data_IF_505335045522
#
_entry.id   IF_505335045522
#
_cell.length_a   1.000
_cell.length_b   1.000
_cell.length_c   1.000
_cell.angle_alpha   90.00
_cell.angle_beta   90.00
_cell.angle_gamma   90.00
#
_symmetry.space_group_name_H-M   'P 1'
#
loop_
_entity.id
_entity.type
_entity.pdbx_description
1 polymer ?
#
# COMPACT_ATOMS: atom_id res chain seq x y z
N UNK A 1 -0.01 47.49 48.47
CA UNK A 1 0.07 47.35 47.28
C UNK A 1 0.44 45.79 47.22
N UNK A 2 -0.41 45.55 46.65
CA UNK A 2 -0.20 43.59 46.28
C UNK A 2 0.12 43.64 44.95
N UNK A 3 1.29 43.53 44.46
CA UNK A 3 1.60 43.32 43.22
C UNK A 3 1.35 41.17 42.90
N UNK A 4 0.66 41.35 42.10
CA UNK A 4 -0.23 40.05 41.53
C UNK A 4 0.95 39.75 40.22
N UNK A 5 1.35 38.31 40.58
CA UNK A 5 2.30 37.78 38.98
C UNK A 5 1.41 37.89 38.06
N UNK A 6 1.01 38.93 36.71
CA UNK A 6 0.96 38.50 35.84
C UNK A 6 1.89 37.08 35.28
N UNK A 7 1.05 36.29 35.33
CA UNK A 7 1.51 34.94 34.72
C UNK A 7 1.16 35.00 33.32
N UNK A 8 1.98 35.43 32.20
CA UNK A 8 2.07 35.25 30.95
C UNK A 8 2.57 33.92 30.28
N UNK A 9 0.61 33.45 30.22
CA UNK A 9 0.63 32.50 29.71
C UNK A 9 1.30 32.10 28.56
N UNK A 10 2.46 31.60 28.45
CA UNK A 10 3.10 31.08 27.24
C UNK A 10 1.77 29.92 26.75
N UNK A 11 0.78 30.66 25.69
CA UNK A 11 0.45 29.50 25.04
C UNK A 11 1.65 29.19 23.86
N UNK A 12 1.73 27.67 24.40
CA UNK A 12 2.22 26.48 23.22
C UNK A 12 1.32 26.48 22.27
N UNK A 13 1.36 27.17 21.13
CA UNK A 13 0.92 26.97 20.01
C UNK A 13 1.47 25.17 19.53
N UNK A 14 0.32 24.62 20.19
CA UNK A 14 0.59 22.88 19.54
C UNK A 14 0.23 23.20 17.57
N UNK A 15 1.24 23.45 17.14
CA UNK A 15 1.30 23.12 15.55
C UNK A 15 1.14 21.69 15.55
N UNK A 16 -0.07 21.59 15.45
CA UNK A 16 -0.69 19.80 14.99
C UNK A 16 -0.20 20.49 13.48
N UNK A 17 0.79 19.71 13.28
CA UNK A 17 1.40 19.28 12.01
C UNK A 17 0.37 17.65 11.69
N UNK A 18 -0.68 18.58 11.41
CA UNK A 18 -1.85 17.38 10.80
C UNK A 18 -0.82 16.37 9.75
N UNK A 19 -0.25 15.52 9.81
CA UNK A 19 0.05 14.26 9.02
C UNK A 19 -0.58 14.19 7.81
N UNK A 20 -0.28 15.02 6.47
CA UNK A 20 -1.28 14.93 5.35
C UNK A 20 -1.66 13.12 5.14
N UNK A 21 -2.87 12.71 5.20
CA UNK A 21 -2.95 11.49 4.56
C UNK A 21 -1.60 11.46 3.14
N UNK A 22 -1.43 9.88 2.60
CA UNK A 22 -0.89 9.55 1.92
C UNK A 22 -1.32 10.40 0.45
N UNK A 23 -0.88 10.97 -0.25
CA UNK A 23 -1.31 11.14 -1.90
C UNK A 23 -0.51 10.32 -2.97
N UNK A 24 -1.46 10.13 -3.73
CA UNK A 24 -1.04 9.13 -4.59
C UNK A 24 -0.10 9.94 -5.16
N UNK A 25 1.54 9.01 -6.30
CA UNK A 25 2.30 9.99 -7.16
C UNK A 25 1.99 10.58 -7.91
N UNK A 26 2.92 11.25 -8.73
CA UNK A 26 2.34 12.07 -9.84
C UNK A 26 2.07 11.43 -10.54
N UNK A 27 0.63 11.61 -11.46
CA UNK A 27 0.68 10.42 -12.87
C UNK A 27 0.07 9.10 -12.17
N UNK A 28 -0.05 8.80 -11.01
CA UNK A 28 -0.77 7.97 -10.78
C UNK A 28 -2.01 8.30 -10.73
N UNK A 29 -3.16 7.35 -10.77
CA UNK A 29 -4.77 7.27 -11.04
C UNK A 29 -5.12 5.57 -10.38
N UNK A 30 -5.77 6.00 -8.95
CA UNK A 30 -5.92 4.78 -8.25
C UNK A 30 -7.50 4.60 -9.21
N UNK A 31 -7.63 3.16 -9.45
CA UNK A 31 -9.13 3.01 -9.98
C UNK A 31 -10.28 3.53 -9.09
N UNK A 32 -11.56 3.92 -9.72
CA UNK A 32 -13.12 4.44 -9.02
C UNK A 32 -13.54 2.90 -9.56
N UNK A 33 -15.04 3.36 -8.76
CA UNK A 33 -16.22 2.12 -8.18
C UNK A 33 -15.31 0.70 -7.93
N UNK A 34 -14.43 1.14 -7.43
CA UNK A 34 -13.82 0.29 -6.43
C UNK A 34 -14.15 -0.41 -4.89
N UNK A 35 -14.50 -1.78 -5.24
CA UNK A 35 -15.65 -2.50 -3.90
C UNK A 35 -14.62 -3.34 -3.43
N UNK A 36 -14.46 -2.78 -2.04
CA UNK A 36 -13.60 -2.95 -0.91
C UNK A 36 -13.59 -4.80 -0.33
N UNK A 37 -14.95 -5.22 -0.46
CA UNK A 37 -15.23 -6.58 -0.05
C UNK A 37 -15.19 -7.52 -0.89
N UNK A 38 -14.91 -7.46 -2.21
CA UNK A 38 -14.14 -7.95 -3.37
C UNK A 38 -12.73 -8.19 -3.36
N UNK A 39 -12.36 -6.88 -2.69
CA UNK A 39 -11.03 -7.15 -2.99
C UNK A 39 -10.17 -7.61 -1.43
N UNK A 40 -11.01 -8.06 -0.64
CA UNK A 40 -10.46 -8.91 0.59
C UNK A 40 -10.30 -10.25 0.03
N UNK A 41 -9.56 -10.94 0.79
CA UNK A 41 -9.08 -12.15 1.03
C UNK A 41 -7.26 -12.35 0.72
N UNK A 42 -6.57 -13.40 -0.21
CA UNK A 42 -4.96 -13.77 -0.41
C UNK A 42 -4.65 -13.46 -1.80
N UNK A 43 -3.98 -12.40 -2.25
CA UNK A 43 -3.16 -11.92 -3.06
C UNK A 43 -1.29 -12.53 -2.81
N UNK A 44 -1.32 -13.26 -4.59
CA UNK A 44 -0.16 -13.17 -4.65
C UNK A 44 1.09 -12.24 -5.27
N UNK A 45 1.33 -12.45 -4.95
CA UNK A 45 2.75 -11.04 -5.29
C UNK A 45 3.82 -11.81 -6.54
N UNK A 46 3.14 -11.59 -7.95
CA UNK A 46 4.02 -12.63 -8.47
C UNK A 46 4.44 -11.61 -9.21
N UNK A 47 4.70 -10.11 -9.29
CA UNK A 47 5.78 -9.23 -9.88
C UNK A 47 6.10 -8.08 -8.50
N UNK A 48 7.08 -7.10 -8.64
CA UNK A 48 7.42 -6.50 -7.83
C UNK A 48 9.17 -5.54 -8.29
N UNK A 49 8.66 -3.96 -8.04
CA UNK A 49 9.84 -3.88 -8.25
C UNK A 49 10.62 -3.87 -6.51
N UNK A 50 12.04 -4.06 -6.77
CA UNK A 50 13.01 -4.55 -6.02
C UNK A 50 12.83 -3.64 -4.40
N UNK A 51 12.58 -3.75 -2.97
CA UNK A 51 12.35 -2.68 -2.16
C UNK A 51 12.58 -2.96 -0.89
N UNK A 52 13.40 -2.41 -0.36
CA UNK A 52 14.07 -2.37 1.22
C UNK A 52 13.34 -3.61 1.89
N UNK A 53 12.09 -3.37 2.45
CA UNK A 53 11.15 -4.46 3.28
C UNK A 53 10.82 -5.61 3.05
N UNK A 54 10.71 -5.96 1.52
CA UNK A 54 10.94 -7.29 1.01
C UNK A 54 12.03 -7.85 0.06
N UNK A 55 13.33 -7.08 0.29
CA UNK A 55 14.64 -7.82 -0.34
C UNK A 55 15.07 -8.68 0.22
N UNK A 56 15.03 -9.31 -0.97
CA UNK A 56 15.27 -11.42 -0.99
C UNK A 56 14.51 -12.27 -0.31
N UNK A 57 12.86 -11.81 0.03
CA UNK A 57 11.67 -12.84 0.44
C UNK A 57 11.34 -13.31 -1.26
N UNK A 58 10.74 -14.01 -0.64
CA UNK A 58 10.43 -15.30 -1.98
C UNK A 58 8.75 -16.19 -1.40
N UNK A 59 7.99 -16.22 -2.82
CA UNK A 59 6.70 -16.94 -2.63
C UNK A 59 6.07 -15.71 -1.91
N UNK A 60 6.08 -13.93 -1.66
CA UNK A 60 4.84 -13.17 -0.92
C UNK A 60 3.59 -13.67 -1.30
N UNK A 61 3.31 -13.04 -0.33
CA UNK A 61 1.46 -12.90 -0.31
C UNK A 61 1.11 -12.06 0.95
N UNK A 62 0.03 -11.62 0.33
CA UNK A 62 -0.90 -10.92 1.10
C UNK A 62 -2.41 -10.77 1.22
N UNK A 63 -2.81 -11.01 2.55
CA UNK A 63 -4.03 -11.01 2.92
C UNK A 63 -4.71 -9.96 3.44
N UNK A 64 -5.83 -9.72 3.16
CA UNK A 64 -6.71 -8.77 3.54
C UNK A 64 -8.25 -8.68 4.22
N UNK A 65 -8.16 -8.44 5.16
CA UNK A 65 -9.49 -8.73 5.86
C UNK A 65 -10.26 -7.57 6.46
N UNK A 66 -11.69 -7.57 6.71
CA UNK A 66 -12.41 -6.63 7.57
C UNK A 66 -12.04 -6.07 9.08
N UNK A 67 -12.09 -5.18 9.16
CA UNK A 67 -11.50 -4.27 10.95
C UNK A 67 -12.75 -4.22 11.30
N UNK A 68 -12.97 -4.19 12.31
CA UNK A 68 -14.06 -3.88 13.15
C UNK A 68 -14.80 -2.51 13.42
N UNK A 69 -13.18 -1.44 13.19
CA UNK A 69 -13.02 0.07 12.63
C UNK A 69 -13.76 0.73 11.66
N UNK A 70 -14.03 0.18 10.40
CA UNK A 70 -13.89 -0.24 9.35
C UNK A 70 -12.67 -0.07 8.30
N UNK A 71 -11.76 -0.48 8.77
CA UNK A 71 -10.12 -0.74 7.76
C UNK A 71 -10.28 -1.76 7.45
N UNK A 72 -9.04 -2.17 6.94
CA UNK A 72 -8.63 -3.03 6.20
C UNK A 72 -7.48 -4.01 6.93
N UNK A 73 -7.49 -5.40 7.57
CA UNK A 73 -6.48 -5.82 8.31
C UNK A 73 -5.56 -6.06 7.30
N UNK A 74 -3.87 -6.00 7.51
CA UNK A 74 -3.13 -6.51 6.38
C UNK A 74 -2.17 -7.64 6.99
N UNK A 75 -1.92 -8.82 6.23
CA UNK A 75 -0.98 -9.55 6.26
C UNK A 75 -0.13 -9.95 5.24
N UNK A 76 0.98 -9.63 5.45
CA UNK A 76 1.98 -9.76 4.45
C UNK A 76 2.99 -11.01 4.64
N UNK A 77 2.66 -12.18 4.19
CA UNK A 77 3.99 -13.52 4.37
C UNK A 77 4.94 -13.11 3.05
N UNK A 78 6.39 -13.60 3.65
CA UNK A 78 6.95 -14.14 2.71
C UNK A 78 8.62 -14.75 3.11
N UNK A 79 9.08 -15.52 2.72
CA UNK A 79 9.75 -16.98 2.86
C UNK A 79 11.52 -16.32 2.40
N UNK A 80 11.89 -15.89 3.56
CA UNK A 80 13.90 -15.54 3.83
C UNK A 80 14.11 -16.89 3.14
N UNK A 81 14.74 -17.43 1.87
CA UNK A 81 15.75 -18.62 1.94
C UNK A 81 17.32 -18.42 2.34
N UNK A 82 17.72 -17.12 2.91
CA UNK A 82 19.07 -17.29 3.71
C UNK A 82 18.54 -17.14 5.07
N UNK A 83 17.45 -17.15 5.53
CA UNK A 83 17.48 -17.95 6.66
C UNK A 83 16.66 -19.24 7.27
N UNK A 84 16.04 -19.81 5.87
CA UNK A 84 15.47 -20.68 5.88
C UNK A 84 14.13 -20.39 6.60
N UNK A 85 13.29 -19.30 6.26
CA UNK A 85 12.28 -18.91 7.35
C UNK A 85 11.22 -18.58 7.08
N UNK A 86 9.78 -18.97 7.06
CA UNK A 86 8.87 -17.39 7.27
C UNK A 86 8.72 -16.28 7.51
N UNK A 87 8.78 -14.88 7.20
CA UNK A 87 8.58 -13.74 7.73
C UNK A 87 7.39 -13.17 7.28
N UNK A 88 6.68 -12.90 8.67
CA UNK A 88 5.18 -11.87 8.29
C UNK A 88 5.06 -10.66 9.10
N UNK A 89 4.23 -10.10 8.42
CA UNK A 89 4.00 -8.38 9.24
C UNK A 89 2.79 -8.46 9.01
N UNK A 90 2.01 -7.89 10.40
CA UNK A 90 0.85 -6.88 10.33
C UNK A 90 0.73 -5.87 10.43
N UNK A 91 -0.37 -5.54 9.40
CA UNK A 91 -0.79 -4.25 9.29
C UNK A 91 -2.31 -3.67 9.04
N UNK A 92 -2.49 -2.66 9.37
CA UNK A 92 -3.74 -2.14 9.05
C UNK A 92 -3.74 -1.15 7.64
N UNK A 93 -5.16 -0.63 6.97
CA UNK A 93 -4.86 0.11 5.80
C UNK A 93 -6.37 0.53 6.44
N UNK A 94 -6.27 2.07 5.19
CA UNK A 94 -7.73 2.79 5.91
C UNK A 94 -7.66 3.66 4.19
N UNK A 95 -8.83 4.00 3.94
CA UNK A 95 -9.25 4.96 2.53
C UNK A 95 -8.73 6.00 3.05
N UNK A 96 -8.12 6.71 1.95
CA UNK A 96 -7.45 8.14 2.54
C UNK A 96 -8.95 9.16 1.70
N UNK A 97 -9.47 8.94 1.46
CA UNK A 97 -11.18 9.50 0.88
C UNK A 97 -12.23 8.76 0.63
N UNK A 98 -13.03 8.74 -0.46
CA UNK A 98 -14.21 8.24 -0.84
C UNK A 98 -13.37 6.37 -0.70
N UNK A 99 -14.01 5.40 -0.30
CA UNK A 99 -14.13 3.80 -0.23
C UNK A 99 -14.02 3.85 -1.67
N UNK A 100 -15.04 4.21 -2.59
CA UNK A 100 -14.95 3.83 -4.25
C UNK A 100 -13.81 4.47 -4.96
N UNK A 101 -12.47 4.78 -4.46
CA UNK A 101 -11.31 5.29 -4.94
C UNK A 101 -10.25 4.90 -4.67
N UNK A 102 -9.74 3.41 -4.64
CA UNK A 102 -8.87 2.81 -4.79
C UNK A 102 -7.33 3.43 -3.83
N UNK A 103 -7.91 4.24 -3.24
CA UNK A 103 -6.69 5.25 -2.69
C UNK A 103 -6.42 5.26 -1.47
N UNK A 104 -5.38 4.01 -0.76
CA UNK A 104 -5.23 3.85 0.64
C UNK A 104 -3.91 4.26 1.45
N UNK A 105 -4.10 4.18 2.92
CA UNK A 105 -2.68 4.18 3.44
C UNK A 105 -2.44 3.25 4.15
N UNK A 106 -1.70 2.51 4.18
CA UNK A 106 -0.78 1.12 5.08
C UNK A 106 0.04 1.56 6.08
N UNK A 107 0.05 1.06 6.99
CA UNK A 107 0.99 1.79 8.26
C UNK A 107 1.28 -0.32 8.83
N UNK A 108 2.29 -0.19 9.28
CA UNK A 108 2.79 -1.59 9.87
C UNK A 108 3.85 -1.25 11.23
N UNK A 109 4.15 0.31 11.49
CA UNK A 109 4.69 0.51 12.38
C UNK A 109 3.91 1.75 13.03
N UNK A 110 3.31 1.69 14.28
CA UNK A 110 2.87 2.79 15.02
C UNK A 110 1.93 4.10 14.16
N UNK A 111 2.51 5.16 14.15
CA UNK A 111 1.85 6.39 13.54
C UNK A 111 2.58 6.74 11.95
N UNK A 112 3.50 5.72 11.56
CA UNK A 112 3.47 6.03 9.90
C UNK A 112 2.80 5.16 8.93
N UNK A 113 2.64 6.07 8.38
CA UNK A 113 1.58 5.46 6.92
C UNK A 113 2.19 5.85 5.79
N UNK A 114 1.93 4.50 4.58
CA UNK A 114 2.56 4.91 3.56
C UNK A 114 0.96 4.65 2.21
N UNK A 115 1.48 5.23 1.27
CA UNK A 115 0.57 5.02 0.42
C UNK A 115 0.37 3.93 -0.09
N UNK A 116 -0.88 3.42 -0.65
CA UNK A 116 -1.13 2.20 -1.63
C UNK A 116 -2.68 2.62 -2.56
N UNK A 117 -2.18 2.41 -3.52
CA UNK A 117 -3.15 2.67 -4.98
C UNK A 117 -3.11 1.64 -5.69
N UNK A 118 -4.09 1.31 -5.66
CA UNK A 118 -4.59 -0.20 -6.88
C UNK A 118 -5.22 1.01 -8.04
N UNK A 119 -3.98 0.65 -9.54
CA UNK A 119 -4.18 1.76 -10.42
C UNK A 119 -4.71 0.34 -11.81
N UNK A 120 -4.99 -0.98 -11.71
CA UNK A 120 -5.28 -1.96 -12.45
C UNK A 120 -6.03 -2.58 -11.41
N UNK A 121 -7.16 -3.26 -11.92
CA UNK A 121 -8.11 -4.31 -11.08
C UNK A 121 -8.99 -4.79 -12.69
N UNK A 122 -8.75 -5.96 -12.91
CA UNK A 122 -9.53 -6.81 -13.55
C UNK A 122 -11.61 -7.00 -12.89
N UNK A 123 -12.01 -6.72 -14.00
CA UNK A 123 -13.93 -6.98 -13.43
C UNK A 123 -14.21 -7.79 -12.40
N UNK A 124 -13.28 -9.14 -12.59
CA UNK A 124 -13.71 -10.65 -11.73
C UNK A 124 -12.54 -10.05 -10.28
N UNK A 125 -11.66 -9.38 -10.34
CA UNK A 125 -11.24 -8.86 -9.14
C UNK A 125 -10.01 -10.15 -8.68
N UNK A 126 -9.55 -10.59 -9.92
CA UNK A 126 -8.81 -11.64 -10.52
C UNK A 126 -6.63 -10.88 -10.12
N UNK A 127 -6.63 -9.53 -10.74
CA UNK A 127 -5.47 -9.65 -11.05
C UNK A 127 -5.43 -7.60 -10.72
N UNK A 128 -4.18 -7.58 -10.09
CA UNK A 128 -4.55 -6.24 -8.99
C UNK A 128 -3.08 -5.26 -9.77
N UNK A 129 -3.05 -4.29 -10.49
CA UNK A 129 -1.51 -3.88 -10.10
C UNK A 129 -2.17 -2.48 -9.20
N UNK A 130 -0.47 -2.65 -8.26
CA UNK A 130 -0.28 -1.58 -7.08
C UNK A 130 0.55 -0.81 -6.75
N UNK A 131 0.59 0.50 -6.91
CA UNK A 131 1.21 1.70 -6.71
C UNK A 131 1.30 2.20 -5.38
N UNK A 132 2.31 2.19 -4.40
CA UNK A 132 3.00 2.23 -2.95
C UNK A 132 2.91 4.11 -3.38
N UNK A 133 3.89 4.28 -1.85
CA UNK A 133 3.79 5.38 -1.55
C UNK A 133 4.84 6.78 -2.70
N UNK A 134 5.17 6.15 -3.70
CA UNK A 134 6.19 6.76 -4.82
C UNK A 134 6.36 5.71 -5.42
N UNK A 135 6.98 5.73 -6.78
CA UNK A 135 7.01 5.37 -7.75
C UNK A 135 8.50 4.10 -8.15
N UNK A 136 8.99 4.04 -6.83
CA UNK A 136 9.45 3.03 -6.38
C UNK A 136 8.92 1.48 -5.83
N UNK A 137 7.53 2.08 -5.61
CA UNK A 137 6.95 1.00 -4.92
C UNK A 137 6.29 0.33 -6.12
N UNK A 138 6.01 -0.76 -6.58
CA UNK A 138 5.07 -0.84 -7.45
C UNK A 138 4.93 -3.06 -7.37
N UNK A 139 3.41 -3.33 -7.71
CA UNK A 139 3.37 -4.81 -6.83
C UNK A 139 2.45 -5.18 -8.45
N UNK A 140 2.85 -6.29 -8.71
CA UNK A 140 1.50 -6.95 -9.77
C UNK A 140 0.88 -7.97 -8.38
N UNK A 141 -0.15 -8.15 -8.14
CA UNK A 141 -0.93 -9.06 -7.57
C UNK A 141 -1.39 -10.03 -8.49
N UNK A 142 -2.02 -10.96 -8.00
CA UNK A 142 -3.25 -12.14 -8.69
C UNK A 142 -3.58 -13.31 -7.43
N UNK A 143 -4.58 -13.54 -7.79
CA UNK A 143 -5.51 -14.89 -6.93
C UNK A 143 -4.94 -15.88 -6.64
N UNK A 144 -3.96 -16.40 -7.71
CA UNK A 144 -2.96 -17.44 -8.28
C UNK A 144 -1.97 -16.98 -8.29
N UNK A 145 -0.84 -18.55 -7.93
CA UNK A 145 0.46 -18.11 -7.74
C UNK A 145 1.31 -18.04 -8.93
N UNK A 146 0.41 -18.06 -10.49
CA UNK A 146 0.93 -17.53 -11.54
C UNK A 146 -0.08 -16.09 -12.38
N UNK A 147 0.55 -15.70 -12.94
CA UNK A 147 -0.63 -14.88 -14.22
C UNK A 147 -0.56 -15.08 -15.41
N UNK A 148 -1.52 -14.60 -16.27
CA UNK A 148 -1.20 -15.07 -17.56
C UNK A 148 -0.58 -13.74 -18.48
N UNK A 149 0.28 -14.65 -19.20
CA UNK A 149 1.56 -13.84 -19.68
C UNK A 149 0.91 -12.24 -20.72
N UNK A 150 -0.09 -12.23 -21.42
CA UNK A 150 -1.40 -11.19 -21.81
C UNK A 150 -1.38 -10.55 -20.33
N UNK A 151 -2.18 -10.85 -19.50
CA UNK A 151 -2.43 -10.08 -18.58
C UNK A 151 -1.06 -9.42 -17.84
N UNK A 152 0.22 -10.03 -17.70
CA UNK A 152 1.34 -9.55 -16.65
C UNK A 152 1.91 -8.75 -17.94
N UNK A 153 2.27 -8.42 -19.11
CA UNK A 153 2.46 -8.01 -20.26
C UNK A 153 1.83 -6.45 -20.25
N UNK A 154 -0.34 -6.72 -20.16
CA UNK A 154 -1.01 -5.46 -20.28
C UNK A 154 -0.18 -4.84 -18.99
N UNK A 155 0.26 -5.58 -17.73
CA UNK A 155 0.71 -4.37 -16.45
C UNK A 155 1.75 -4.01 -16.38
N UNK A 156 2.45 -4.52 -17.12
CA UNK A 156 3.68 -4.15 -17.22
C UNK A 156 3.80 -3.13 -18.26
N UNK A 157 2.88 -3.33 -19.14
CA UNK A 157 2.95 -1.78 -20.46
C UNK A 157 2.43 -0.91 -19.34
N UNK A 158 1.45 -1.00 -18.42
CA UNK A 158 0.82 0.37 -17.69
C UNK A 158 1.85 0.99 -17.00
N UNK A 159 2.65 0.17 -16.25
CA UNK A 159 3.60 0.24 -14.99
C UNK A 159 4.82 0.78 -16.00
N UNK A 160 5.22 0.73 -17.40
CA UNK A 160 6.41 1.93 -17.73
C UNK A 160 5.69 3.03 -18.55
N UNK A 161 4.79 3.12 -18.54
CA UNK A 161 4.10 4.40 -19.09
C UNK A 161 4.07 5.38 -17.88
N UNK A 162 4.42 5.01 -16.76
CA UNK A 162 4.06 5.39 -15.54
C UNK A 162 5.42 6.45 -15.29
N UNK A 163 6.87 4.47 -15.19
CA UNK A 163 7.93 5.12 -14.89
C UNK A 163 9.15 4.43 -16.03
N UNK A 164 9.90 5.15 -16.22
CA UNK A 164 11.41 4.36 -16.84
C UNK A 164 11.83 3.00 -15.53
N UNK A 165 11.34 3.61 -14.83
CA UNK A 165 12.32 2.33 -13.54
C UNK A 165 11.04 0.72 -13.58
N UNK A 166 9.90 1.09 -13.81
CA UNK A 166 9.89 -0.57 -14.39
C UNK A 166 10.11 -1.17 -15.32
N UNK A 167 11.36 -1.34 -15.92
CA UNK A 167 11.67 -2.42 -16.48
C UNK A 167 12.41 -3.28 -15.44
N UNK A 168 12.94 -2.80 -13.82
CA UNK A 168 13.21 -3.46 -13.09
C UNK A 168 12.03 -4.37 -12.01
N UNK A 169 11.18 -4.73 -12.53
CA UNK A 169 10.01 -5.52 -12.13
C UNK A 169 10.68 -6.86 -12.09
N UNK A 170 10.89 -7.82 -10.48
CA UNK A 170 11.64 -8.55 -10.50
C UNK A 170 10.13 -9.91 -10.63
N UNK A 171 10.23 -10.84 -10.85
CA UNK A 171 8.93 -12.27 -11.30
C UNK A 171 9.34 -13.17 -10.53
#
# INVERSE_FOLDING_TARGET
MKLWPVVTGVAIALTLVACKSPTPPKGVQPITNFEASRYLGKWYEVARLENRFERGLEQVTATYGKRSDGGISVLNRGYDPVKNKWNESEGKAYFTGEPTTAALKVSFFGPFYGGYNVIRLDDKYQYALVSGPNRDYLWILSRTPTIPDAVKQDYLNTARSLDRKSTRLNS
#
